data_IF_418151560008
#
_entry.id   IF_418151560008
#
_cell.length_a   1.000
_cell.length_b   1.000
_cell.length_c   1.000
_cell.angle_alpha   90.00
_cell.angle_beta   90.00
_cell.angle_gamma   90.00
#
_symmetry.space_group_name_H-M   'P 1'
#
loop_
_entity.id
_entity.type
_entity.pdbx_description
1 polymer ?
#
# COMPACT_ATOMS: atom_id res chain seq x y z
N UNK A 1 -4.41 20.47 -6.39
CA UNK A 1 -5.62 20.38 -6.64
C UNK A 1 -6.36 19.83 -8.34
N UNK A 2 -6.07 20.93 -9.41
CA UNK A 2 -6.38 20.39 -10.67
C UNK A 2 -5.89 18.92 -11.36
N UNK A 3 -4.96 18.85 -11.25
CA UNK A 3 -4.38 17.34 -11.62
C UNK A 3 -4.94 16.07 -11.11
N UNK A 4 -5.60 16.31 -9.66
CA UNK A 4 -6.05 15.37 -9.66
C UNK A 4 -8.40 15.33 -10.18
N UNK A 5 -8.35 16.41 -10.34
CA UNK A 5 -9.71 16.95 -11.08
C UNK A 5 -9.81 16.43 -12.11
N UNK A 6 -8.51 16.80 -13.10
CA UNK A 6 -8.26 16.67 -14.18
C UNK A 6 -8.48 15.06 -14.68
N UNK A 7 -7.45 13.92 -13.72
CA UNK A 7 -7.66 12.84 -13.87
C UNK A 7 -9.33 11.84 -13.55
N UNK A 8 -9.93 12.67 -12.51
CA UNK A 8 -11.12 12.03 -12.36
C UNK A 8 -12.55 12.51 -13.43
N UNK A 9 -12.18 13.55 -14.47
CA UNK A 9 -13.55 13.77 -15.35
C UNK A 9 -12.70 13.11 -16.74
N UNK A 10 -11.30 12.37 -16.93
CA UNK A 10 -10.89 11.63 -18.16
C UNK A 10 -11.63 10.24 -17.55
N UNK A 11 -11.59 9.79 -15.82
CA UNK A 11 -11.95 8.91 -15.57
C UNK A 11 -13.41 8.43 -16.09
N UNK A 12 -13.69 9.93 -15.40
CA UNK A 12 -15.84 9.98 -15.84
C UNK A 12 -16.14 9.73 -17.50
N UNK A 13 -15.03 9.84 -18.53
CA UNK A 13 -15.12 9.90 -19.92
C UNK A 13 -15.56 8.16 -20.51
N UNK A 14 -15.27 7.41 -19.49
CA UNK A 14 -15.07 5.80 -19.76
C UNK A 14 -16.80 5.43 -19.03
N UNK A 15 -17.31 6.07 -18.05
CA UNK A 15 -18.33 6.00 -17.84
C UNK A 15 -19.68 6.83 -17.80
N UNK A 16 -19.41 7.23 -18.39
CA UNK A 16 -20.58 7.74 -19.11
C UNK A 16 -20.03 8.81 -20.22
N UNK A 17 -20.12 7.40 -21.39
CA UNK A 17 -19.74 7.55 -22.84
C UNK A 17 -20.63 8.75 -23.82
N UNK A 18 -22.03 8.92 -23.21
CA UNK A 18 -22.94 9.36 -23.54
C UNK A 18 -23.04 11.08 -23.37
N UNK A 19 -22.05 11.34 -22.75
CA UNK A 19 -22.02 12.89 -22.24
C UNK A 19 -20.89 13.42 -23.22
N UNK A 20 -21.41 14.52 -24.08
CA UNK A 20 -20.06 15.07 -25.33
C UNK A 20 -19.27 15.76 -24.84
N UNK A 21 -19.55 16.57 -23.60
CA UNK A 21 -18.63 17.70 -22.82
C UNK A 21 -17.91 16.36 -22.35
N UNK A 22 -17.85 15.80 -21.87
CA UNK A 22 -16.54 14.95 -21.41
C UNK A 22 -16.21 13.98 -22.59
N UNK A 23 -15.94 13.88 -23.90
CA UNK A 23 -15.39 13.40 -24.64
C UNK A 23 -14.28 13.85 -25.13
N UNK A 24 -14.69 15.23 -24.63
CA UNK A 24 -14.14 16.75 -25.32
C UNK A 24 -12.70 16.77 -24.51
N UNK A 25 -11.59 16.07 -24.75
CA UNK A 25 -10.07 16.32 -23.43
C UNK A 25 -9.66 17.72 -23.58
N UNK A 26 -9.83 18.55 -24.44
CA UNK A 26 -9.62 20.08 -24.69
C UNK A 26 -10.60 20.93 -24.11
N UNK A 27 -11.59 20.55 -23.72
CA UNK A 27 -12.64 20.98 -23.25
C UNK A 27 -12.40 20.95 -21.59
N UNK A 28 -12.25 19.77 -21.27
CA UNK A 28 -12.50 19.14 -19.86
C UNK A 28 -11.01 20.05 -19.45
N UNK A 29 -9.99 19.67 -20.22
CA UNK A 29 -8.73 19.86 -19.33
C UNK A 29 -8.87 21.83 -18.97
N UNK A 30 -9.49 22.37 -20.05
CA UNK A 30 -9.58 23.74 -19.90
C UNK A 30 -10.43 24.55 -18.90
N UNK A 31 -10.99 24.16 -18.50
CA UNK A 31 -12.09 24.17 -17.66
C UNK A 31 -11.86 23.54 -16.62
N UNK A 32 -11.34 22.45 -15.92
CA UNK A 32 -10.91 22.27 -14.74
C UNK A 32 -10.88 22.97 -13.52
N UNK A 33 -10.10 24.47 -13.62
CA UNK A 33 -9.83 25.15 -12.60
C UNK A 33 -11.28 26.36 -12.59
N UNK A 34 -12.18 26.32 -13.35
CA UNK A 34 -13.76 27.23 -13.30
C UNK A 34 -14.42 25.71 -12.40
N UNK A 35 -14.22 24.40 -13.01
CA UNK A 35 -15.32 23.71 -12.12
C UNK A 35 -14.59 23.36 -10.90
N UNK A 36 -13.51 23.85 -10.20
CA UNK A 36 -13.00 23.20 -9.15
C UNK A 36 -13.60 24.86 -8.21
N UNK A 37 -14.02 25.57 -8.86
CA UNK A 37 -14.76 27.12 -7.97
C UNK A 37 -16.28 27.02 -7.77
N UNK A 38 -17.07 26.24 -8.48
CA UNK A 38 -18.22 25.67 -8.32
C UNK A 38 -18.89 25.49 -7.41
N UNK A 39 -19.78 26.31 -6.46
CA UNK A 39 -20.33 25.23 -5.47
C UNK A 39 -21.65 24.53 -5.48
N UNK A 40 -22.38 24.59 -6.66
CA UNK A 40 -23.41 24.04 -6.77
C UNK A 40 -23.63 23.06 -7.81
N UNK A 41 -24.36 21.88 -7.67
CA UNK A 41 -24.41 20.70 -8.51
C UNK A 41 -25.39 20.86 -9.13
N UNK A 42 -26.23 21.83 -9.51
CA UNK A 42 -26.97 22.27 -10.21
C UNK A 42 -26.18 22.72 -11.94
N UNK A 43 -25.24 23.28 -11.76
CA UNK A 43 -24.01 23.55 -12.90
C UNK A 43 -23.62 22.41 -13.25
N UNK A 44 -23.03 21.45 -13.03
CA UNK A 44 -22.87 20.11 -13.36
C UNK A 44 -23.76 19.51 -13.62
N UNK A 45 -24.97 19.57 -13.56
CA UNK A 45 -26.05 18.81 -14.00
C UNK A 45 -26.75 19.25 -15.51
N UNK A 46 -26.63 21.05 -15.73
CA UNK A 46 -26.95 21.36 -16.84
C UNK A 46 -25.64 21.10 -18.07
N UNK A 47 -24.62 20.44 -17.61
CA UNK A 47 -23.13 20.45 -18.33
C UNK A 47 -22.93 18.85 -18.47
N UNK A 48 -23.24 17.77 -17.62
CA UNK A 48 -22.83 16.67 -17.80
C UNK A 48 -24.14 15.72 -17.64
N UNK A 49 -25.08 16.49 -17.54
CA UNK A 49 -27.00 15.54 -17.40
C UNK A 49 -26.68 15.47 -16.04
N UNK A 50 -28.09 15.02 -15.43
CA UNK A 50 -28.39 15.33 -14.65
C UNK A 50 -27.62 14.18 -13.18
N UNK A 51 -27.77 12.69 -13.90
CA UNK A 51 -26.77 11.30 -13.28
C UNK A 51 -25.08 12.18 -13.24
N UNK A 52 -24.49 12.01 -14.21
CA UNK A 52 -23.02 12.59 -14.06
C UNK A 52 -22.60 13.71 -13.45
N UNK A 53 -23.66 14.70 -13.51
CA UNK A 53 -23.45 15.94 -13.03
C UNK A 53 -23.31 15.91 -11.41
N UNK A 54 -24.27 15.29 -11.09
CA UNK A 54 -24.45 14.96 -9.26
C UNK A 54 -23.12 13.54 -9.00
N UNK A 55 -22.86 13.06 -9.66
CA UNK A 55 -21.65 12.20 -9.40
C UNK A 55 -20.37 12.95 -9.56
N UNK A 56 -20.29 13.70 -10.91
CA UNK A 56 -18.96 14.62 -10.70
C UNK A 56 -18.96 15.44 -9.65
N UNK A 57 -19.99 16.53 -9.40
CA UNK A 57 -19.84 17.83 -8.19
C UNK A 57 -19.55 16.87 -6.90
N UNK A 58 -20.26 15.84 -6.69
CA UNK A 58 -19.77 14.90 -5.00
C UNK A 58 -18.07 14.66 -5.29
N UNK A 59 -17.64 14.25 -6.01
CA UNK A 59 -16.52 14.14 -5.94
C UNK A 59 -15.63 15.28 -6.27
N UNK A 60 -16.02 16.41 -7.08
CA UNK A 60 -15.36 17.63 -6.93
C UNK A 60 -15.36 18.10 -5.60
N UNK A 61 -16.74 18.12 -4.72
CA UNK A 61 -16.44 18.44 -3.57
C UNK A 61 -16.03 17.54 -2.53
N UNK A 62 -15.68 16.23 -2.49
CA UNK A 62 -14.48 15.65 -1.53
C UNK A 62 -13.42 16.54 -1.78
N UNK A 63 -12.93 16.88 -3.38
CA UNK A 63 -11.64 16.76 -3.45
C UNK A 63 -11.36 18.29 -3.06
N UNK A 64 -11.85 19.18 -2.43
CA UNK A 64 -12.11 20.25 -2.35
C UNK A 64 -12.45 20.48 -0.55
N UNK A 65 -13.32 19.42 0.49
CA UNK A 65 -12.92 18.66 1.49
C UNK A 65 -11.78 18.63 1.96
N UNK A 66 -11.13 17.62 1.35
CA UNK A 66 -9.80 16.87 1.05
C UNK A 66 -8.39 17.88 1.27
N UNK A 67 -9.03 19.07 1.40
CA UNK A 67 -8.26 20.69 1.38
C UNK A 67 -8.53 21.64 2.64
N UNK A 68 -9.89 21.51 2.86
CA UNK A 68 -9.94 22.08 4.39
C UNK A 68 -10.14 21.04 5.54
N UNK A 69 -10.29 20.19 5.48
CA UNK A 69 -9.71 19.32 6.61
C UNK A 69 -8.57 19.60 7.36
N UNK A 70 -7.97 20.22 7.56
CA UNK A 70 -6.88 20.92 8.79
C UNK A 70 -7.41 21.17 9.72
N UNK A 71 -8.86 22.14 9.87
CA UNK A 71 -10.04 22.77 11.29
C UNK A 71 -10.94 21.97 11.54
N UNK A 72 -11.01 21.46 12.49
CA UNK A 72 -11.98 21.65 13.31
C UNK A 72 -13.04 20.41 12.95
N UNK A 73 -12.90 19.34 14.20
CA UNK A 73 -14.22 18.27 14.83
C UNK A 73 -15.54 17.30 14.19
N UNK A 74 -15.21 16.30 15.14
CA UNK A 74 -16.44 15.36 15.27
C UNK A 74 -17.54 14.68 15.02
N UNK A 75 -17.82 13.91 14.48
CA UNK A 75 -18.57 12.86 15.50
C UNK A 75 -18.90 11.26 14.48
N UNK A 76 -18.16 10.32 15.36
CA UNK A 76 -18.85 9.05 16.26
C UNK A 76 -19.53 8.42 15.04
N UNK A 77 -18.60 7.01 14.73
CA UNK A 77 -19.49 6.19 15.09
C UNK A 77 -18.39 4.83 15.06
N UNK A 78 -17.90 4.29 15.76
CA UNK A 78 -18.49 3.19 16.79
C UNK A 78 -17.41 1.59 15.67
N UNK A 79 -16.46 1.33 16.21
CA UNK A 79 -16.22 0.24 17.10
C UNK A 79 -14.58 -0.41 17.62
N UNK A 80 -14.61 0.46 18.98
CA UNK A 80 -13.45 0.47 19.86
C UNK A 80 -12.25 -1.30 19.25
N UNK A 81 -11.09 -1.40 19.49
CA UNK A 81 -10.67 -1.74 20.66
C UNK A 81 -9.04 -1.12 20.74
N UNK A 82 -8.56 -0.42 21.38
CA UNK A 82 -7.15 0.11 22.31
C UNK A 82 -6.07 0.16 21.07
N UNK A 83 -5.34 1.14 20.56
CA UNK A 83 -3.99 1.38 20.57
C UNK A 83 -3.14 2.59 21.03
N UNK A 84 -2.78 2.18 21.64
CA UNK A 84 -1.91 3.68 22.54
C UNK A 84 -0.76 4.48 21.44
N UNK A 85 -0.96 5.58 21.33
CA UNK A 85 -0.24 6.15 20.25
C UNK A 85 1.17 6.60 20.47
N UNK A 86 1.80 6.78 19.79
CA UNK A 86 3.40 7.21 19.51
C UNK A 86 2.89 7.82 18.13
N UNK A 87 2.56 8.80 18.23
CA UNK A 87 3.09 10.10 17.40
C UNK A 87 4.21 10.53 15.99
N UNK A 88 3.77 10.21 15.02
CA UNK A 88 4.83 10.65 14.29
C UNK A 88 4.30 11.61 12.76
N UNK A 89 4.76 12.75 12.79
CA UNK A 89 4.21 13.84 11.51
C UNK A 89 3.68 13.54 10.33
N UNK A 90 2.36 13.85 9.60
CA UNK A 90 2.85 14.65 8.53
C UNK A 90 3.15 14.12 7.10
N UNK A 91 2.58 13.17 6.98
CA UNK A 91 2.15 12.99 5.59
C UNK A 91 1.56 11.15 5.38
N UNK A 92 -0.12 11.62 5.35
CA UNK A 92 -0.95 10.77 4.41
C UNK A 92 -0.38 10.13 3.53
N UNK A 93 0.87 9.30 3.63
CA UNK A 93 1.00 8.26 2.73
C UNK A 93 -0.59 7.29 3.41
N UNK A 94 -1.16 7.56 2.31
CA UNK A 94 -2.12 6.11 2.92
C UNK A 94 -1.23 4.71 2.92
N UNK A 95 -1.13 4.41 3.92
CA UNK A 95 -0.40 3.55 4.34
C UNK A 95 -0.68 2.05 3.37
N UNK A 96 -0.24 1.61 2.65
CA UNK A 96 -0.24 0.64 1.57
C UNK A 96 -0.42 -0.71 2.90
N UNK A 97 -1.73 -1.80 2.92
CA UNK A 97 -0.99 -2.64 3.58
C UNK A 97 -0.18 -3.56 3.49
N UNK A 98 0.62 -3.55 3.67
CA UNK A 98 2.06 -4.46 4.00
C UNK A 98 1.93 -5.65 3.11
N UNK A 99 2.65 -6.11 2.17
CA UNK A 99 2.97 -7.29 1.36
C UNK A 99 4.03 -8.17 1.87
N UNK A 100 3.60 -9.48 1.89
CA UNK A 100 4.65 -10.41 3.05
C UNK A 100 5.58 -10.37 2.00
N UNK A 101 6.06 -10.84 0.88
CA UNK A 101 7.22 -11.12 0.01
C UNK A 101 7.97 -9.84 0.14
N UNK A 102 7.50 -8.43 0.15
CA UNK A 102 7.96 -7.53 0.64
C UNK A 102 8.84 -7.19 1.90
N UNK A 103 7.96 -7.49 3.07
CA UNK A 103 8.34 -7.61 4.26
C UNK A 103 9.55 -8.76 4.46
N UNK A 104 9.39 -10.10 3.83
CA UNK A 104 10.36 -11.04 3.82
C UNK A 104 11.74 -10.06 3.48
N UNK A 105 11.69 -9.80 2.19
CA UNK A 105 13.00 -9.50 1.28
C UNK A 105 13.69 -7.98 2.33
N UNK A 106 12.46 -7.49 2.76
CA UNK A 106 13.19 -6.20 4.22
C UNK A 106 13.89 -7.07 5.50
N UNK A 107 13.58 -7.92 5.67
CA UNK A 107 14.32 -8.61 6.82
C UNK A 107 15.24 -9.54 6.42
N UNK A 108 15.68 -9.93 5.34
CA UNK A 108 16.67 -10.61 4.75
C UNK A 108 17.53 -9.32 4.44
N UNK A 109 17.92 -8.52 4.20
CA UNK A 109 18.67 -7.42 4.83
C UNK A 109 18.72 -6.76 6.35
N UNK A 110 17.91 -6.99 7.30
CA UNK A 110 18.37 -6.36 8.57
C UNK A 110 19.44 -7.91 8.85
N UNK A 111 20.70 -7.25 9.92
CA UNK A 111 21.25 -7.86 10.21
C UNK A 111 21.01 -9.25 11.10
N UNK A 112 19.72 -8.07 12.34
CA UNK A 112 18.94 -8.81 13.19
C UNK A 112 18.38 -9.67 13.24
N UNK A 113 17.83 -10.10 12.20
CA UNK A 113 16.87 -11.08 11.67
C UNK A 113 17.99 -11.95 11.28
N UNK A 114 19.04 -12.30 11.04
CA UNK A 114 19.47 -13.16 10.03
C UNK A 114 19.56 -14.84 10.67
N UNK A 115 19.50 -15.10 12.21
CA UNK A 115 19.06 -16.41 13.02
C UNK A 115 17.74 -16.82 12.59
N UNK A 116 17.23 -16.24 11.99
CA UNK A 116 15.64 -16.42 11.93
C UNK A 116 15.34 -16.54 10.42
N UNK A 117 15.97 -16.05 9.66
CA UNK A 117 15.45 -15.97 7.99
C UNK A 117 16.79 -15.27 7.40
N UNK A 118 17.81 -16.03 6.31
CA UNK A 118 18.70 -15.37 5.99
C UNK A 118 19.14 -16.11 4.33
N UNK A 119 19.23 -15.04 3.66
CA UNK A 119 20.46 -15.38 2.12
C UNK A 119 20.99 -17.30 2.17
N UNK A 120 20.55 -17.91 1.33
CA UNK A 120 21.77 -19.26 0.95
C UNK A 120 22.35 -18.68 0.24
N UNK A 121 22.00 -18.20 -0.70
CA UNK A 121 22.45 -17.25 -2.24
C UNK A 121 21.75 -15.97 -2.50
N UNK A 122 22.38 -14.80 -1.74
CA UNK A 122 21.69 -13.86 -2.50
C UNK A 122 22.03 -13.61 -4.14
N UNK A 123 22.83 -13.89 -4.43
CA UNK A 123 22.77 -13.59 -6.42
C UNK A 123 21.76 -14.13 -7.43
N UNK A 124 21.26 -15.32 -6.77
CA UNK A 124 20.21 -15.65 -7.06
C UNK A 124 18.84 -15.94 -6.29
N UNK A 125 18.62 -15.33 -5.90
CA UNK A 125 17.51 -15.29 -4.52
C UNK A 125 17.19 -15.82 -3.86
N UNK A 126 17.81 -16.92 -3.68
CA UNK A 126 17.75 -17.69 -2.82
C UNK A 126 17.92 -18.04 -1.43
N UNK A 127 16.55 -18.05 -0.31
CA UNK A 127 16.59 -17.68 1.42
C UNK A 127 16.15 -19.34 1.67
N UNK A 128 16.24 -18.96 3.17
CA UNK A 128 15.45 -19.95 3.98
C UNK A 128 14.99 -19.47 5.32
N UNK A 129 14.33 -19.80 5.84
CA UNK A 129 13.56 -19.76 6.89
C UNK A 129 14.23 -20.72 8.18
N UNK A 130 14.78 -20.51 9.38
CA UNK A 130 14.92 -21.51 10.20
C UNK A 130 14.36 -22.47 10.88
N UNK A 131 14.45 -23.76 11.30
CA UNK A 131 13.00 -24.52 11.55
C UNK A 131 12.93 -23.94 13.04
N UNK A 132 11.58 -24.03 13.25
CA UNK A 132 10.86 -23.62 14.76
C UNK A 132 11.16 -22.65 15.09
N UNK A 133 12.60 -21.76 15.48
CA UNK A 133 12.26 -20.24 15.81
C UNK A 133 12.22 -19.44 14.74
N UNK A 134 12.99 -19.37 13.35
CA UNK A 134 12.68 -18.86 12.62
C UNK A 134 11.67 -18.96 11.84
N UNK A 135 10.26 -19.91 12.23
CA UNK A 135 9.09 -19.73 11.38
C UNK A 135 8.57 -19.23 12.41
N UNK A 136 8.58 -19.36 13.83
CA UNK A 136 7.86 -19.07 14.71
C UNK A 136 7.84 -17.27 14.49
N UNK A 137 9.57 -16.70 14.21
CA UNK A 137 9.68 -15.26 14.82
C UNK A 137 9.25 -14.65 13.97
N UNK A 138 9.48 -15.02 12.72
CA UNK A 138 9.06 -14.56 11.23
C UNK A 138 7.54 -14.61 11.23
N UNK A 139 6.65 -15.52 11.49
CA UNK A 139 5.06 -15.44 11.32
C UNK A 139 4.46 -14.12 12.59
N UNK A 140 5.34 -14.16 13.58
CA UNK A 140 4.90 -13.33 14.80
C UNK A 140 4.97 -12.03 14.58
N UNK A 141 6.48 -11.79 13.75
CA UNK A 141 6.20 -10.60 13.06
C UNK A 141 5.52 -10.10 12.12
N UNK A 142 5.40 -11.16 11.55
CA UNK A 142 4.18 -10.57 10.02
C UNK A 142 3.04 -10.50 10.76
N UNK A 143 2.67 -11.02 11.99
CA UNK A 143 1.32 -10.64 12.56
C UNK A 143 1.46 -9.04 13.29
N UNK A 144 2.60 -9.20 13.69
CA UNK A 144 2.61 -7.06 14.58
C UNK A 144 2.69 -6.73 13.08
N UNK A 145 2.64 -6.68 12.16
CA UNK A 145 2.37 -5.68 10.85
C UNK A 145 1.49 -5.80 10.36
N UNK A 146 0.60 -6.54 10.36
CA UNK A 146 -0.77 -6.40 10.07
C UNK A 146 -1.56 -6.07 11.18
N UNK A 147 -1.22 -6.37 11.99
CA UNK A 147 -2.10 -6.31 12.98
C UNK A 147 -3.42 -7.18 13.21
N UNK A 148 -2.31 -8.91 12.86
CA UNK A 148 -2.97 -9.83 13.17
C UNK A 148 -2.45 -11.08 14.09
N UNK A 149 -2.99 -10.66 15.39
CA UNK A 149 -2.13 -11.05 16.54
C UNK A 149 -2.50 -13.34 16.76
N UNK A 150 -3.03 -13.58 15.56
CA UNK A 150 -3.33 -15.21 15.69
C UNK A 150 -2.30 -15.27 14.34
N UNK A 151 -1.85 -14.61 13.45
CA UNK A 151 -0.63 -15.27 12.79
C UNK A 151 0.40 -16.33 13.14
N UNK A 152 0.47 -17.93 12.14
CA UNK A 152 0.99 -18.57 11.98
C UNK A 152 1.86 -18.78 10.78
N UNK A 153 2.71 -19.47 11.15
CA UNK A 153 3.42 -20.17 9.79
C UNK A 153 2.83 -20.70 8.79
N UNK A 154 1.76 -21.77 9.60
CA UNK A 154 1.07 -22.63 8.41
C UNK A 154 -0.06 -21.48 7.72
N UNK A 155 -0.47 -20.30 8.23
CA UNK A 155 -1.42 -19.43 7.99
C UNK A 155 -0.81 -18.46 6.70
N UNK A 156 -0.01 -18.02 7.08
CA UNK A 156 1.33 -17.03 6.58
C UNK A 156 2.06 -17.96 5.17
N UNK A 157 2.18 -19.17 4.98
CA UNK A 157 2.83 -19.98 3.78
C UNK A 157 1.98 -20.52 3.27
N UNK A 158 0.10 -19.88 3.22
CA UNK A 158 -0.66 -19.84 2.12
C UNK A 158 -0.31 -19.09 1.10
N UNK A 159 0.40 -18.05 1.43
CA UNK A 159 0.93 -16.81 0.80
C UNK A 159 1.86 -17.01 -0.11
N UNK A 160 2.84 -17.83 0.46
CA UNK A 160 3.82 -18.22 -0.04
C UNK A 160 4.19 -19.31 -0.95
N UNK A 161 2.57 -20.01 -0.75
CA UNK A 161 2.38 -20.66 -2.14
C UNK A 161 2.15 -20.61 -3.39
N UNK A 162 1.05 -19.52 -2.90
CA UNK A 162 0.57 -18.56 -3.82
C UNK A 162 1.53 -17.65 -5.05
N UNK A 163 2.62 -17.85 -4.04
CA UNK A 163 3.55 -16.81 -4.71
C UNK A 163 4.45 -17.90 -5.88
N UNK A 164 4.40 -18.91 -6.06
CA UNK A 164 4.85 -19.49 -7.01
C UNK A 164 4.26 -20.16 -7.87
N UNK A 165 2.92 -19.85 -7.62
CA UNK A 165 1.72 -19.31 -9.10
C UNK A 165 1.80 -17.96 -9.42
N UNK A 166 1.79 -17.16 -8.70
CA UNK A 166 2.27 -16.07 -9.42
C UNK A 166 4.13 -15.20 -9.80
N UNK A 167 4.44 -16.18 -9.73
CA UNK A 167 5.89 -16.12 -10.38
C UNK A 167 6.64 -15.03 -9.70
N UNK A 168 6.53 -14.84 -8.54
CA UNK A 168 7.08 -14.35 -7.19
C UNK A 168 8.13 -14.82 -7.10
N UNK A 169 8.44 -16.34 -6.66
CA UNK A 169 8.88 -17.36 -6.14
C UNK A 169 9.13 -17.92 -7.26
N UNK A 170 10.53 -18.61 -7.44
CA UNK A 170 10.73 -19.80 -8.57
C UNK A 170 10.25 -20.83 -7.57
N UNK A 171 9.97 -22.03 -8.06
CA UNK A 171 10.01 -23.32 -8.11
C UNK A 171 11.07 -24.18 -8.90
N UNK A 172 11.39 -25.68 -8.48
CA UNK A 172 11.28 -26.20 -7.34
C UNK A 172 11.55 -25.52 -6.10
N UNK A 173 11.57 -25.87 -4.88
CA UNK A 173 12.81 -25.33 -3.91
C UNK A 173 12.34 -26.69 -2.55
N UNK A 174 12.97 -26.80 -1.89
CA UNK A 174 13.52 -27.37 -0.73
C UNK A 174 12.50 -26.75 0.38
N UNK A 175 11.48 -27.81 1.34
CA UNK A 175 11.06 -27.23 2.60
C UNK A 175 11.88 -25.91 3.20
N UNK A 176 10.82 -25.15 4.01
CA UNK A 176 11.50 -23.50 4.27
C UNK A 176 12.34 -22.76 3.35
N UNK A 177 12.93 -23.29 2.33
CA UNK A 177 14.07 -22.52 1.53
C UNK A 177 12.91 -22.16 0.14
N UNK A 178 12.84 -20.69 -0.18
CA UNK A 178 12.11 -19.92 -1.43
C UNK A 178 13.35 -19.37 -2.11
N UNK A 179 13.37 -19.06 -3.14
CA UNK A 179 13.72 -18.41 -4.38
C UNK A 179 13.37 -17.08 -5.12
N UNK A 180 13.85 -15.92 -4.63
CA UNK A 180 12.84 -14.98 -5.86
C UNK A 180 12.93 -14.66 -7.06
N UNK A 181 12.24 -14.45 -7.32
CA UNK A 181 12.28 -14.12 -9.13
C UNK A 181 12.33 -13.07 -9.36
N UNK A 182 14.17 -12.82 -9.45
CA UNK A 182 14.63 -11.74 -9.94
C UNK A 182 14.73 -11.15 -11.90
N UNK A 183 13.45 -12.12 -12.31
CA UNK A 183 13.21 -11.16 -13.77
C UNK A 183 11.70 -10.77 -13.50
N UNK A 184 11.19 -10.90 -12.13
CA UNK A 184 9.62 -10.42 -12.11
C UNK A 184 9.95 -8.88 -11.96
N UNK A 185 9.09 -7.82 -12.27
CA UNK A 185 9.36 -6.32 -12.51
C UNK A 185 9.08 -5.93 -11.43
N UNK A 186 8.12 -6.30 -10.44
CA UNK A 186 8.11 -5.60 -9.10
C UNK A 186 8.98 -6.30 -7.89
N UNK A 187 9.52 -7.53 -7.99
CA UNK A 187 11.06 -7.95 -7.43
C UNK A 187 11.80 -6.85 -7.75
N UNK A 188 12.19 -6.47 -9.13
CA UNK A 188 13.37 -6.14 -9.57
C UNK A 188 13.29 -4.62 -8.86
N UNK A 189 12.22 -3.97 -9.27
CA UNK A 189 11.60 -2.37 -8.91
C UNK A 189 12.22 -2.71 -7.13
N UNK A 190 11.53 -3.68 -6.44
CA UNK A 190 11.39 -3.28 -5.28
C UNK A 190 12.78 -3.49 -4.51
N UNK A 191 13.66 -4.46 -5.29
CA UNK A 191 15.08 -4.82 -4.75
C UNK A 191 16.16 -3.64 -4.65
N UNK A 192 15.95 -2.99 -5.90
CA UNK A 192 16.61 -1.68 -6.44
C UNK A 192 16.21 -0.23 -5.16
N UNK A 193 15.39 -0.45 -5.39
CA UNK A 193 14.60 0.50 -3.89
C UNK A 193 14.78 0.16 -2.56
N UNK A 194 15.64 -0.94 -2.24
CA UNK A 194 16.13 -1.20 -0.60
C UNK A 194 17.46 -0.92 -1.10
N UNK A 195 17.92 -0.27 -1.82
CA UNK A 195 19.74 0.15 -1.95
C UNK A 195 19.92 1.36 -1.03
N UNK A 196 18.71 2.06 -0.89
CA UNK A 196 18.68 3.85 -0.39
C UNK A 196 18.18 3.10 0.66
N UNK A 197 18.75 2.08 1.76
CA UNK A 197 18.23 1.92 2.83
C UNK A 197 18.11 2.92 4.20
N UNK A 198 18.54 4.03 4.09
CA UNK A 198 18.62 5.47 4.52
C UNK A 198 16.92 5.82 4.41
N UNK A 199 16.56 5.87 2.83
CA UNK A 199 15.48 6.42 2.45
C UNK A 199 14.04 5.68 2.27
N UNK A 200 14.62 4.40 2.07
CA UNK A 200 13.73 3.11 1.79
C UNK A 200 12.57 3.03 3.11
N UNK A 201 11.04 3.91 2.94
CA UNK A 201 10.18 3.42 3.80
C UNK A 201 9.83 2.45 4.45
N UNK A 202 9.59 1.24 3.28
CA UNK A 202 9.46 -0.29 4.09
C UNK A 202 11.00 -0.41 4.72
N UNK A 203 11.80 -0.09 4.79
CA UNK A 203 13.08 -0.71 5.32
C UNK A 203 12.66 -0.09 6.77
N UNK A 204 12.78 1.09 6.89
CA UNK A 204 12.37 1.79 7.60
C UNK A 204 11.15 1.59 8.89
N UNK A 205 10.13 1.08 8.22
CA UNK A 205 8.95 0.67 8.81
C UNK A 205 9.33 -0.56 9.72
N UNK A 206 10.09 -1.49 9.11
CA UNK A 206 9.82 -2.85 9.37
C UNK A 206 11.66 -3.15 10.26
N UNK A 207 12.44 -1.96 9.95
CA UNK A 207 13.79 -2.03 11.16
C UNK A 207 12.69 -1.71 12.54
N UNK A 208 12.61 -0.81 12.57
CA UNK A 208 11.77 -0.47 13.66
C UNK A 208 11.28 -1.39 14.43
N UNK A 209 10.08 -2.05 13.84
CA UNK A 209 9.49 -3.19 14.22
C UNK A 209 10.11 -4.50 14.71
N UNK A 210 11.38 -4.74 13.79
CA UNK A 210 12.28 -5.43 14.69
C UNK A 210 12.89 -5.12 15.81
N UNK A 211 13.67 -4.21 15.60
CA UNK A 211 14.37 -3.80 17.29
C UNK A 211 13.06 -3.65 18.17
N UNK A 212 11.90 -3.12 17.74
CA UNK A 212 11.14 -2.97 19.25
C UNK A 212 10.70 -4.36 19.56
N UNK A 213 10.43 -5.57 19.09
CA UNK A 213 10.02 -6.52 19.39
C UNK A 213 11.76 -7.60 20.07
N UNK A 214 12.24 -7.03 19.72
CA UNK A 214 13.92 -7.97 19.94
C UNK A 214 14.27 -7.65 21.17
N UNK A 215 14.39 -6.03 21.40
CA UNK A 215 14.45 -5.70 22.60
C UNK A 215 13.41 -5.77 23.53
N UNK A 216 12.22 -5.90 23.63
CA UNK A 216 11.29 -6.37 24.38
C UNK A 216 11.02 -7.63 24.38
N UNK A 217 12.06 -8.81 23.95
CA UNK A 217 12.20 -10.39 23.93
C UNK A 217 13.33 -10.34 25.37
N UNK A 218 13.78 -9.37 25.66
CA UNK A 218 14.83 -9.78 26.82
C UNK A 218 14.14 -9.51 28.24
#
# INVERSE_FOLDING_TARGET
MEMKATQLLLKARWRYPEVTNLQDGVYVTSCVAEFLTWKSSAKFEKIFGSEAGKDLFAKFQDLRLSVKNEQSTDDENDCESNGCGAQFNGQTVRRRKPILWQFLMCLLELESTKSYIRWKDKTCGLFELTEDKGTKFVAFLWGRATNNPKMTYDTMSRSLRSYKENGIFCPPTPPLTHRFNYEHPEIVRFRDSLKDTQNCKPMVMFSKLVEQELCLGR
#
